data_IF_074168286028
#
_entry.id   IF_074168286028
#
_cell.length_a   1.000
_cell.length_b   1.000
_cell.length_c   1.000
_cell.angle_alpha   90.00
_cell.angle_beta   90.00
_cell.angle_gamma   90.00
#
_symmetry.space_group_name_H-M   'P 1'
#
loop_
_entity.id
_entity.type
_entity.pdbx_description
1 polymer ?
#
# COMPACT_ATOMS: atom_id res chain seq x y z
N UNK A 1 -2.94 -30.75 0.47
CA UNK A 1 -4.26 -29.66 0.26
C UNK A 1 -3.61 -28.82 -0.36
N UNK A 2 -4.57 -28.33 -1.52
CA UNK A 2 -4.24 -27.60 -3.09
C UNK A 2 -3.85 -26.36 -2.60
N UNK A 3 -2.51 -26.02 -2.90
CA UNK A 3 -1.69 -24.64 -1.80
C UNK A 3 -2.83 -23.38 -1.92
N UNK A 4 -3.64 -22.91 -3.12
CA UNK A 4 -4.46 -22.29 -3.10
C UNK A 4 -5.52 -22.19 -1.43
N UNK A 5 -5.73 -23.38 -1.45
CA UNK A 5 -6.78 -22.99 -0.10
C UNK A 5 -5.69 -22.84 0.69
N UNK A 6 -4.70 -22.90 0.74
CA UNK A 6 -3.62 -22.89 1.90
C UNK A 6 -3.12 -21.31 2.30
N UNK A 7 -3.29 -20.81 0.95
CA UNK A 7 -3.29 -18.99 0.77
C UNK A 7 -4.12 -18.39 1.32
N UNK A 8 -5.19 -19.09 1.30
CA UNK A 8 -6.70 -18.44 1.65
C UNK A 8 -6.86 -18.48 2.82
N UNK A 9 -6.48 -19.50 3.56
CA UNK A 9 -6.31 -19.74 4.77
C UNK A 9 -5.62 -19.00 6.23
N UNK A 10 -4.41 -18.39 5.07
CA UNK A 10 -3.40 -18.07 5.76
C UNK A 10 -4.12 -16.68 5.77
N UNK A 11 -4.44 -15.95 4.19
CA UNK A 11 -4.77 -14.74 3.91
C UNK A 11 -6.12 -14.55 5.21
N UNK A 12 -6.97 -15.36 5.36
CA UNK A 12 -8.48 -15.13 6.27
C UNK A 12 -7.69 -15.01 7.85
N UNK A 13 -6.90 -15.34 8.12
CA UNK A 13 -6.30 -16.12 9.62
C UNK A 13 -5.69 -14.36 9.38
N UNK A 14 -4.48 -13.71 8.48
CA UNK A 14 -4.64 -12.63 8.78
C UNK A 14 -5.36 -11.43 8.88
N UNK A 15 -6.65 -11.32 7.99
CA UNK A 15 -7.47 -10.81 8.19
C UNK A 15 -8.07 -10.69 9.36
N UNK A 16 -8.49 -11.90 10.61
CA UNK A 16 -9.17 -11.70 11.78
C UNK A 16 -7.50 -11.30 12.76
N UNK A 17 -6.64 -11.30 12.17
CA UNK A 17 -5.51 -10.58 13.25
C UNK A 17 -5.77 -9.24 13.28
N UNK A 18 -6.15 -8.39 11.42
CA UNK A 18 -6.18 -7.15 10.95
C UNK A 18 -7.65 -6.75 11.72
N UNK A 19 -8.16 -7.69 11.64
CA UNK A 19 -9.84 -7.09 12.52
C UNK A 19 -9.39 -6.89 13.46
N UNK A 20 -8.70 -8.17 14.50
CA UNK A 20 -8.31 -7.68 15.73
C UNK A 20 -7.26 -6.40 16.75
N UNK A 21 -6.45 -5.71 15.53
CA UNK A 21 -5.79 -4.58 15.48
C UNK A 21 -6.84 -3.51 15.72
N UNK A 22 -7.60 -3.54 14.78
CA UNK A 22 -8.47 -3.09 14.73
C UNK A 22 -9.64 -2.73 15.50
N UNK A 23 -10.17 -3.52 16.40
CA UNK A 23 -10.59 -3.36 17.63
C UNK A 23 -9.77 -2.80 18.78
N UNK A 24 -8.33 -3.18 19.02
CA UNK A 24 -7.67 -2.83 19.84
C UNK A 24 -7.30 -1.37 19.82
N UNK A 25 -7.00 -1.00 18.70
CA UNK A 25 -7.00 0.82 18.38
C UNK A 25 -8.13 1.68 18.39
N UNK A 26 -8.11 3.05 18.61
CA UNK A 26 -9.01 3.83 18.61
C UNK A 26 -9.97 3.71 17.13
N UNK A 27 -9.25 2.64 16.40
CA UNK A 27 -10.20 2.89 15.01
C UNK A 27 -11.34 2.53 14.91
N UNK A 28 -12.36 1.39 15.90
CA UNK A 28 -13.39 0.41 15.81
C UNK A 28 -13.83 -0.09 14.41
N UNK A 29 -14.98 0.29 14.37
CA UNK A 29 -15.70 -0.16 12.95
C UNK A 29 -15.30 1.03 11.89
N UNK A 30 -14.52 1.89 12.00
CA UNK A 30 -14.72 3.50 11.70
C UNK A 30 -14.04 3.12 9.89
N UNK A 31 -14.72 3.08 9.24
CA UNK A 31 -14.60 3.26 7.43
C UNK A 31 -13.73 4.45 7.25
N UNK A 32 -12.32 4.10 6.46
CA UNK A 32 -11.62 5.33 6.19
C UNK A 32 -11.78 6.91 5.93
N UNK A 33 -11.07 7.62 7.13
CA UNK A 33 -12.10 8.96 7.05
C UNK A 33 -10.52 9.79 6.94
N UNK A 34 -10.85 10.72 6.06
CA UNK A 34 -9.99 11.85 6.00
C UNK A 34 -10.72 12.86 7.04
N UNK A 35 -9.46 13.05 8.46
CA UNK A 35 -9.85 13.72 9.39
C UNK A 35 -8.78 14.74 9.35
N UNK A 36 -9.29 15.98 9.34
CA UNK A 36 -8.28 17.33 9.06
C UNK A 36 -7.29 17.02 8.17
N UNK A 37 -7.82 16.44 7.14
CA UNK A 37 -6.63 16.14 5.68
C UNK A 37 -5.76 14.95 5.83
N UNK A 38 -5.38 14.25 6.76
CA UNK A 38 -5.03 12.74 7.51
C UNK A 38 -6.00 11.88 6.65
N UNK A 39 -5.46 10.72 6.05
CA UNK A 39 -6.19 9.86 6.07
C UNK A 39 -6.05 8.68 7.15
N UNK A 40 -7.20 8.66 7.68
CA UNK A 40 -7.17 7.97 9.18
C UNK A 40 -7.46 6.17 8.10
N UNK A 41 -6.21 5.48 8.10
CA UNK A 41 -6.45 4.04 7.98
C UNK A 41 -8.00 3.31 8.48
N UNK A 42 -8.96 2.92 7.94
CA UNK A 42 -10.30 2.51 9.14
C UNK A 42 -10.04 0.92 8.74
N UNK A 43 -11.00 0.54 9.74
CA UNK A 43 -10.77 -1.20 9.90
C UNK A 43 -10.34 -1.95 8.85
N UNK A 44 -10.85 -1.67 7.75
CA UNK A 44 -10.70 -2.35 6.48
C UNK A 44 -9.25 -2.41 5.67
N UNK A 45 -8.79 -1.04 6.31
CA UNK A 45 -7.25 -1.10 5.78
C UNK A 45 -6.54 -1.86 6.90
N UNK A 46 -6.99 -2.25 7.82
CA UNK A 46 -6.47 -2.84 9.44
C UNK A 46 -6.62 -3.96 8.67
N UNK A 47 -7.49 -4.98 8.13
CA UNK A 47 -7.82 -6.20 7.50
C UNK A 47 -7.25 -6.40 6.44
N UNK A 48 -7.14 -5.49 5.42
CA UNK A 48 -6.37 -5.93 3.80
C UNK A 48 -4.67 -6.24 4.02
N UNK A 49 -4.55 -5.36 5.21
CA UNK A 49 -3.01 -4.92 5.59
C UNK A 49 -2.46 -6.84 6.57
N UNK A 50 -3.75 -7.36 7.28
CA UNK A 50 -3.42 -8.34 8.10
C UNK A 50 -3.30 -9.14 7.13
N UNK A 51 -4.11 -9.66 6.13
CA UNK A 51 -4.25 -10.54 4.96
C UNK A 51 -2.77 -10.52 4.06
N UNK A 52 -2.59 -9.39 3.84
CA UNK A 52 -1.55 -8.91 2.96
C UNK A 52 0.12 -9.68 3.49
N UNK A 53 -0.22 -8.75 4.55
CA UNK A 53 0.60 -9.08 5.55
C UNK A 53 1.33 -10.89 5.86
N UNK A 54 0.18 -11.38 6.25
CA UNK A 54 0.24 -12.77 6.24
C UNK A 54 0.72 -13.70 5.42
N UNK A 55 -0.36 -13.44 4.29
CA UNK A 55 0.06 -13.81 3.18
C UNK A 55 1.90 -14.02 2.48
N UNK A 56 2.27 -12.68 2.80
CA UNK A 56 3.58 -12.57 2.00
C UNK A 56 4.50 -13.15 3.79
N UNK A 57 4.57 -12.95 4.99
CA UNK A 57 5.07 -13.67 5.56
C UNK A 57 4.98 -15.44 5.24
N UNK A 58 3.89 -15.77 5.46
CA UNK A 58 4.09 -16.90 4.99
C UNK A 58 4.87 -18.00 3.45
N UNK A 59 4.32 -16.96 2.23
CA UNK A 59 4.74 -17.13 0.89
C UNK A 59 6.71 -16.54 1.22
N UNK A 60 7.40 -15.95 2.08
CA UNK A 60 8.83 -15.84 2.04
C UNK A 60 9.17 -16.61 2.71
N UNK A 61 9.04 -17.19 4.20
CA UNK A 61 9.44 -17.26 5.17
C UNK A 61 8.97 -18.48 5.99
N UNK A 62 7.30 -18.66 5.16
CA UNK A 62 6.88 -20.07 6.19
C UNK A 62 7.01 -21.22 4.75
N UNK A 63 6.16 -22.07 5.06
CA UNK A 63 6.13 -23.38 4.25
C UNK A 63 5.45 -23.14 2.56
N UNK A 64 5.41 -21.90 2.67
CA UNK A 64 4.56 -21.60 1.16
C UNK A 64 6.06 -21.24 0.15
N UNK A 65 7.21 -20.81 1.03
CA UNK A 65 8.23 -19.96 -0.38
C UNK A 65 8.23 -21.39 -0.90
N UNK A 66 8.80 -22.40 -1.28
CA UNK A 66 9.00 -23.63 -1.78
C UNK A 66 8.06 -24.30 -2.37
N UNK A 67 6.97 -24.18 -2.75
CA UNK A 67 5.51 -24.67 -3.35
C UNK A 67 6.08 -23.72 -4.75
N UNK A 68 5.79 -24.63 -5.39
CA UNK A 68 5.87 -24.98 -6.91
C UNK A 68 4.76 -24.53 -7.49
N UNK A 69 3.92 -23.64 -8.09
CA UNK A 69 2.68 -22.74 -8.53
C UNK A 69 2.37 -23.39 -10.18
N UNK A 70 3.32 -23.20 -10.99
CA UNK A 70 3.70 -23.62 -12.08
C UNK A 70 4.22 -25.38 -12.84
N UNK A 71 3.97 -26.29 -11.53
CA UNK A 71 4.67 -27.85 -12.05
C UNK A 71 3.46 -28.27 -13.06
N UNK A 72 4.05 -28.32 -14.39
CA UNK A 72 3.36 -28.80 -15.38
C UNK A 72 4.27 -30.57 -15.47
N UNK A 73 3.17 -31.90 -15.58
CA UNK A 73 4.04 -32.89 -15.59
C UNK A 73 4.71 -33.44 -16.90
N UNK A 74 5.66 -32.33 -17.86
CA UNK A 74 6.13 -32.70 -18.94
C UNK A 74 7.58 -31.96 -19.29
N UNK A 75 8.87 -33.01 -18.53
CA UNK A 75 9.68 -33.32 -19.37
C UNK A 75 10.79 -31.89 -19.14
N UNK A 76 11.75 -32.61 -18.60
CA UNK A 76 13.17 -31.93 -18.61
C UNK A 76 14.01 -31.01 -19.19
N UNK A 77 12.73 -29.98 -19.91
CA UNK A 77 13.89 -28.71 -20.70
C UNK A 77 13.29 -27.25 -20.23
N UNK A 78 13.61 -26.85 -19.38
CA UNK A 78 13.39 -25.18 -18.78
C UNK A 78 12.03 -25.36 -18.36
N UNK A 79 11.87 -25.70 -17.26
CA UNK A 79 10.24 -25.42 -16.28
C UNK A 79 10.77 -23.63 -16.02
N UNK A 80 9.87 -22.79 -16.05
CA UNK A 80 10.16 -21.53 -15.34
C UNK A 80 9.40 -21.93 -14.40
N UNK A 81 9.95 -22.12 -13.27
CA UNK A 81 9.80 -22.12 -11.52
C UNK A 81 8.64 -20.66 -11.30
N UNK A 82 7.46 -21.08 -11.07
CA UNK A 82 6.83 -20.19 -10.23
C UNK A 82 6.24 -20.39 -9.16
N UNK A 83 6.89 -19.62 -7.99
CA UNK A 83 6.95 -20.26 -6.40
C UNK A 83 5.77 -19.26 -5.94
N UNK A 84 5.32 -19.45 -4.71
CA UNK A 84 4.49 -18.73 -3.87
C UNK A 84 5.73 -17.21 -3.48
N UNK A 85 7.28 -17.57 -3.31
CA UNK A 85 8.25 -16.68 -3.14
C UNK A 85 8.10 -15.60 -4.09
N UNK A 86 8.11 -16.37 -5.43
CA UNK A 86 8.36 -15.41 -6.50
C UNK A 86 6.99 -14.31 -6.79
N UNK A 87 6.11 -15.01 -6.39
CA UNK A 87 4.67 -14.56 -6.77
C UNK A 87 4.58 -13.29 -5.39
N UNK A 88 4.74 -13.37 -3.93
CA UNK A 88 4.94 -12.74 -3.03
C UNK A 88 6.00 -11.18 -3.52
N UNK A 89 7.16 -12.03 -3.99
CA UNK A 89 8.85 -11.14 -4.23
C UNK A 89 7.71 -9.87 -5.04
N UNK A 90 7.69 -10.29 -6.19
CA UNK A 90 6.61 -9.50 -7.50
C UNK A 90 5.99 -8.32 -6.51
N UNK A 91 4.65 -8.90 -5.89
CA UNK A 91 3.57 -8.36 -5.02
C UNK A 91 4.04 -7.10 -4.45
N UNK A 92 5.22 -7.80 -3.49
CA UNK A 92 6.13 -6.75 -2.64
C UNK A 92 6.63 -5.60 -3.63
N UNK A 93 7.30 -5.82 -4.62
CA UNK A 93 8.28 -4.83 -5.56
C UNK A 93 7.31 -3.90 -5.93
N UNK A 94 5.82 -4.33 -6.25
CA UNK A 94 5.15 -4.07 -7.55
C UNK A 94 4.42 -2.48 -5.93
N UNK A 95 4.55 -3.27 -4.55
CA UNK A 95 3.72 -2.35 -4.08
C UNK A 95 5.15 -0.89 -3.64
N UNK A 96 6.05 -1.14 -2.90
CA UNK A 96 7.43 -0.64 -2.88
C UNK A 96 7.74 0.28 -4.07
N UNK A 97 7.98 -0.48 -4.92
CA UNK A 97 7.93 0.58 -6.43
C UNK A 97 6.99 1.74 -6.68
N UNK A 98 5.90 1.30 -6.71
CA UNK A 98 4.62 1.93 -6.75
C UNK A 98 4.68 3.42 -5.66
N UNK A 99 4.93 2.82 -4.24
CA UNK A 99 5.22 3.96 -3.38
C UNK A 99 6.30 5.16 -3.67
N UNK A 100 7.65 4.41 -4.16
CA UNK A 100 8.47 5.35 -4.26
C UNK A 100 8.51 5.94 -5.52
N UNK A 101 7.55 5.67 -6.73
CA UNK A 101 7.32 6.82 -7.79
C UNK A 101 6.37 7.51 -7.08
N UNK A 102 5.53 7.14 -6.73
CA UNK A 102 4.09 8.48 -6.06
C UNK A 102 4.80 9.37 -5.22
N UNK A 103 6.07 8.81 -3.96
CA UNK A 103 6.88 9.93 -3.57
C UNK A 103 7.75 10.65 -4.55
N UNK A 104 8.40 10.12 -5.45
CA UNK A 104 9.21 10.82 -6.09
C UNK A 104 8.37 12.21 -7.11
N UNK A 105 6.97 11.44 -7.78
CA UNK A 105 6.32 12.53 -8.12
C UNK A 105 6.03 13.40 -7.01
N UNK A 106 5.29 13.70 -5.81
CA UNK A 106 4.79 13.84 -5.10
C UNK A 106 5.98 15.04 -4.63
N UNK A 107 7.13 14.88 -4.55
CA UNK A 107 8.70 15.68 -3.90
C UNK A 107 8.28 16.73 -5.30
N UNK A 108 8.62 16.55 -6.90
CA UNK A 108 8.89 17.35 -7.70
C UNK A 108 7.30 18.28 -7.78
N UNK A 109 6.56 17.76 -7.83
CA UNK A 109 5.27 18.42 -7.44
C UNK A 109 5.42 19.71 -6.04
N UNK A 110 6.03 18.88 -4.88
CA UNK A 110 5.98 20.65 -3.51
C UNK A 110 7.09 21.42 -4.40
N UNK A 111 8.42 20.68 -4.92
CA UNK A 111 9.19 21.95 -5.42
C UNK A 111 8.65 22.66 -6.50
N UNK A 112 7.77 22.39 -7.68
CA UNK A 112 7.26 23.66 -8.54
C UNK A 112 6.15 24.51 -7.59
N UNK A 113 5.22 23.98 -6.52
CA UNK A 113 4.56 24.59 -5.40
C UNK A 113 5.63 25.65 -5.10
N UNK A 114 6.91 25.31 -4.27
CA UNK A 114 7.49 26.52 -3.81
C UNK A 114 8.06 27.08 -4.55
N UNK A 115 8.39 26.91 -5.82
CA UNK A 115 8.79 27.59 -6.84
C UNK A 115 7.90 28.95 -7.44
N UNK A 116 6.36 28.22 -7.84
CA UNK A 116 5.42 29.43 -8.11
C UNK A 116 4.84 30.26 -7.16
N UNK A 117 4.96 29.70 -5.40
CA UNK A 117 4.26 30.43 -4.60
C UNK A 117 5.80 31.65 -4.44
N UNK A 118 6.83 31.14 -4.28
CA UNK A 118 7.76 32.32 -3.90
C UNK A 118 7.16 33.82 -5.37
N UNK A 119 7.12 33.61 -6.73
CA UNK A 119 6.24 34.79 -7.16
C UNK A 119 5.04 35.41 -6.68
N UNK A 120 4.70 34.61 -5.61
CA UNK A 120 3.11 35.37 -5.39
C UNK A 120 3.52 35.64 -3.99
N UNK A 121 2.13 36.90 -3.57
CA UNK A 121 2.15 37.02 -2.74
C UNK A 121 0.70 36.22 -1.66
N UNK A 122 0.82 35.43 -1.11
CA UNK A 122 -0.40 34.89 -0.33
C UNK A 122 -0.17 34.92 0.46
N UNK A 123 -1.77 35.51 1.13
CA UNK A 123 -2.11 35.66 2.53
C UNK A 123 -2.16 34.38 3.42
N UNK A 124 -1.89 34.53 4.22
CA UNK A 124 -1.64 33.33 5.91
C UNK A 124 -3.02 32.77 5.84
N UNK A 125 -4.08 33.06 5.83
CA UNK A 125 -5.33 32.01 5.99
C UNK A 125 -5.27 30.81 4.39
N UNK A 126 -4.28 31.60 3.37
CA UNK A 126 -4.62 30.71 1.99
C UNK A 126 -3.37 29.31 2.47
N UNK A 127 -2.19 29.50 3.35
CA UNK A 127 -0.90 29.23 3.67
C UNK A 127 -1.62 27.78 4.53
N UNK A 128 -2.33 28.51 5.42
CA UNK A 128 -3.27 27.07 6.59
C UNK A 128 -3.57 26.02 5.54
N UNK A 129 -4.37 26.56 4.96
CA UNK A 129 -5.32 26.02 3.62
C UNK A 129 -4.92 24.81 2.82
N UNK A 130 -3.31 25.17 2.05
CA UNK A 130 -2.74 24.66 1.36
C UNK A 130 -2.06 23.47 1.98
N UNK A 131 -1.40 23.47 2.91
CA UNK A 131 -0.61 22.90 3.99
C UNK A 131 -1.31 20.91 4.00
N UNK A 132 -2.59 21.43 4.24
CA UNK A 132 -3.61 20.15 4.60
C UNK A 132 -3.77 19.03 3.45
N UNK A 133 -2.85 19.89 2.37
CA UNK A 133 -4.04 19.26 0.83
C UNK A 133 -2.39 17.94 0.33
N UNK A 134 -3.31 17.57 -0.64
CA UNK A 134 -2.19 16.48 -1.48
C UNK A 134 -1.20 17.64 -2.13
N UNK A 135 0.07 17.06 -2.28
CA UNK A 135 0.94 17.30 -3.28
C UNK A 135 0.32 18.29 -4.95
N UNK A 136 -0.06 17.41 -5.02
CA UNK A 136 -0.81 17.40 -6.42
C UNK A 136 -1.71 18.90 -6.31
N UNK A 137 -2.86 18.92 -5.18
CA UNK A 137 -3.72 20.05 -5.13
C UNK A 137 -2.98 21.07 -5.01
N UNK A 138 -1.97 21.13 -4.27
CA UNK A 138 -0.83 22.49 -3.89
C UNK A 138 -0.03 23.50 -4.80
N UNK A 139 -0.11 22.52 -5.56
CA UNK A 139 0.09 23.06 -6.63
C UNK A 139 -0.73 23.88 -7.62
N UNK A 140 -2.15 22.94 -8.19
CA UNK A 140 -3.01 23.45 -8.71
C UNK A 140 -3.42 25.00 -7.89
N UNK A 141 -3.21 24.76 -5.96
CA UNK A 141 -3.76 26.32 -5.54
C UNK A 141 -3.08 27.70 -5.58
N UNK A 142 -1.78 26.77 -5.87
CA UNK A 142 -0.59 27.92 -6.03
C UNK A 142 -0.80 28.89 -7.47
N UNK A 143 -1.07 27.66 -8.17
CA UNK A 143 -1.15 28.14 -9.63
C UNK A 143 -2.09 29.22 -9.91
N UNK A 144 -3.44 28.87 -9.12
CA UNK A 144 -4.59 29.86 -9.38
C UNK A 144 -4.89 30.94 -8.15
N UNK A 145 -3.87 30.94 -7.35
CA UNK A 145 -3.70 32.16 -6.50
C UNK A 145 -3.13 33.73 -6.78
#
# INVERSE_FOLDING_TARGET
MNPWICALLISLAGMVGGMVNALLTDNKFIVPKLKNGILCPGFLSNILIGATSAFSSWSFYGSGASIELAKTTATARQDISLTFSALAGAFLVGVAGAKWLTNEVDKQLLKESVKEAAKKDISPEKCDKIITQSPRKILEDIQQA
#
